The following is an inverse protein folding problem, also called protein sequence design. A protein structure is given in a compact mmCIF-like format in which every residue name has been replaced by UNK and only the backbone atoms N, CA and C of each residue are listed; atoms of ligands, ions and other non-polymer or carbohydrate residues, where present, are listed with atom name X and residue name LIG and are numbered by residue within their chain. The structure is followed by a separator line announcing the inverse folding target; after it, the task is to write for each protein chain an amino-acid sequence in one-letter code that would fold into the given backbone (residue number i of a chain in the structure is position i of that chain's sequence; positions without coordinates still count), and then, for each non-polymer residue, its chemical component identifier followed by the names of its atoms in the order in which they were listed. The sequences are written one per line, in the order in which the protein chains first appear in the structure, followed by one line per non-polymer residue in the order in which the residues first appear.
data_IF_629423621184
#
_entry.id   IF_629423621184
#
_cell.length_a   1.000
_cell.length_b   1.000
_cell.length_c   1.000
_cell.angle_alpha   90.00
_cell.angle_beta   90.00
_cell.angle_gamma   90.00
#
_symmetry.space_group_name_H-M   'P 1'
#
loop_
_entity.id
_entity.type
_entity.pdbx_description
1 polymer ?
#
# COMPACT_ATOMS: atom_id res chain seq x y z
N UNK A 1 -28.07 23.53 32.61
CA UNK A 1 -28.23 22.58 31.47
C UNK A 1 -26.61 22.43 31.11
N UNK A 2 -26.23 20.93 31.22
CA UNK A 2 -24.91 20.48 30.99
C UNK A 2 -25.30 19.62 29.57
N UNK A 3 -23.77 20.24 29.19
CA UNK A 3 -23.62 19.40 27.33
C UNK A 3 -22.58 18.80 27.58
N UNK A 4 -23.49 17.14 27.51
CA UNK A 4 -22.97 15.43 27.11
C UNK A 4 -22.73 16.10 26.14
N UNK A 5 -21.03 15.59 26.43
CA UNK A 5 -20.01 15.22 25.09
C UNK A 5 -20.28 13.73 24.59
N UNK A 6 -21.07 13.75 23.39
CA UNK A 6 -21.21 12.25 22.66
C UNK A 6 -18.95 12.27 22.62
N UNK A 7 -18.63 11.88 23.64
CA UNK A 7 -17.65 10.61 23.38
C UNK A 7 -17.97 9.64 21.96
N UNK A 8 -17.62 9.84 21.22
CA UNK A 8 -17.07 8.70 19.93
C UNK A 8 -16.78 8.23 20.34
N UNK A 9 -17.00 6.92 20.74
CA UNK A 9 -15.61 5.86 21.07
C UNK A 9 -15.26 5.24 19.10
N UNK A 10 -13.92 5.84 19.30
CA UNK A 10 -13.27 5.66 18.39
C UNK A 10 -13.27 3.78 18.64
N UNK A 11 -13.71 2.93 17.81
CA UNK A 11 -13.21 1.94 18.15
C UNK A 11 -12.15 1.35 17.43
N UNK A 12 -11.17 1.33 17.99
CA UNK A 12 -9.56 1.27 17.64
C UNK A 12 -9.45 -0.05 16.89
N UNK A 13 -9.14 0.14 15.55
CA UNK A 13 -9.18 -0.68 14.64
C UNK A 13 -8.04 -1.83 15.20
N UNK A 14 -8.31 -2.40 16.06
CA UNK A 14 -7.46 -3.52 16.49
C UNK A 14 -6.81 -4.65 15.97
N UNK A 15 -5.88 -4.87 15.19
CA UNK A 15 -4.70 -5.39 14.62
C UNK A 15 -4.67 -6.63 15.45
N UNK A 16 -5.81 -7.81 15.33
CA UNK A 16 -5.73 -9.34 15.61
C UNK A 16 -4.48 -9.68 15.25
N UNK A 17 -3.41 -9.33 14.09
CA UNK A 17 -1.86 -10.23 14.03
C UNK A 17 -1.49 -8.97 13.58
N UNK A 18 -0.38 -8.60 14.17
CA UNK A 18 0.60 -7.83 13.44
C UNK A 18 1.55 -8.63 13.07
N UNK A 19 1.27 -8.24 11.57
CA UNK A 19 2.31 -8.98 10.66
C UNK A 19 4.04 -9.09 11.16
N UNK A 20 4.36 -10.29 10.95
CA UNK A 20 5.94 -10.56 11.51
C UNK A 20 6.56 -10.43 10.05
N UNK A 21 7.41 -9.44 9.66
CA UNK A 21 7.85 -9.09 8.38
C UNK A 21 9.35 -9.63 8.32
N UNK A 22 10.13 -9.79 9.63
CA UNK A 22 10.92 -10.59 9.56
C UNK A 22 10.69 -11.97 8.99
N UNK A 23 9.84 -12.52 10.13
CA UNK A 23 9.80 -14.03 9.88
C UNK A 23 9.18 -14.13 8.09
N UNK A 24 8.48 -13.54 7.43
CA UNK A 24 7.71 -13.60 6.48
C UNK A 24 9.05 -13.43 5.57
N UNK A 25 9.69 -12.41 5.63
CA UNK A 25 11.58 -12.79 4.99
C UNK A 25 12.29 -13.80 5.14
N UNK A 26 12.31 -14.34 6.04
CA UNK A 26 12.57 -15.74 6.30
C UNK A 26 12.54 -16.85 5.49
N UNK A 27 10.90 -16.64 5.83
CA UNK A 27 10.17 -18.19 5.10
C UNK A 27 10.05 -18.23 3.72
N UNK A 28 10.03 -16.85 3.30
CA UNK A 28 10.35 -16.70 1.76
C UNK A 28 11.82 -17.22 1.01
N UNK A 29 12.93 -16.97 1.95
CA UNK A 29 13.87 -17.29 1.84
C UNK A 29 14.20 -18.40 1.83
N UNK A 30 13.89 -19.34 2.70
CA UNK A 30 13.99 -20.61 2.99
C UNK A 30 13.03 -21.39 1.72
N UNK A 31 11.81 -20.94 1.62
CA UNK A 31 11.03 -21.79 0.71
C UNK A 31 10.40 -21.03 0.19
N UNK A 32 10.24 -19.96 -1.51
CA UNK A 32 9.06 -18.98 -1.75
C UNK A 32 8.59 -20.03 -2.38
N UNK A 33 7.26 -19.58 -1.61
CA UNK A 33 5.85 -20.74 -2.13
C UNK A 33 5.57 -19.92 -3.85
N UNK A 34 5.41 -20.57 -4.87
CA UNK A 34 4.72 -20.29 -5.96
C UNK A 34 3.44 -18.98 -6.58
N UNK A 35 2.79 -19.28 -5.49
CA UNK A 35 1.56 -18.35 -5.21
C UNK A 35 1.99 -16.90 -4.94
N UNK A 36 2.90 -16.71 -3.60
CA UNK A 36 3.27 -15.22 -3.22
C UNK A 36 4.46 -14.86 -4.16
N UNK A 37 5.40 -16.14 -4.69
CA UNK A 37 6.12 -15.27 -5.62
C UNK A 37 5.89 -14.65 -6.74
N UNK A 38 4.43 -15.51 -7.18
CA UNK A 38 4.00 -14.81 -8.35
C UNK A 38 2.98 -13.29 -8.25
N UNK A 39 2.14 -13.11 -6.95
CA UNK A 39 1.75 -11.96 -6.09
C UNK A 39 3.09 -11.03 -6.06
N UNK A 40 3.79 -11.33 -5.76
CA UNK A 40 4.47 -10.13 -5.78
C UNK A 40 5.36 -9.68 -6.94
N UNK A 41 5.74 -10.60 -7.99
CA UNK A 41 6.28 -10.65 -9.16
C UNK A 41 5.24 -9.54 -9.80
N UNK A 42 3.57 -9.40 -9.97
CA UNK A 42 3.09 -9.01 -10.65
C UNK A 42 2.36 -7.50 -9.71
N UNK A 43 3.19 -7.48 -8.53
CA UNK A 43 2.58 -6.15 -8.04
C UNK A 43 3.61 -5.07 -8.06
N UNK A 44 5.33 -6.04 -8.67
CA UNK A 44 6.68 -4.93 -8.65
C UNK A 44 6.75 -4.95 -10.24
N UNK A 45 6.40 -6.00 -11.16
CA UNK A 45 6.99 -5.79 -12.63
C UNK A 45 6.54 -4.39 -13.00
N UNK A 46 5.11 -4.12 -12.90
CA UNK A 46 4.66 -2.42 -13.83
C UNK A 46 5.50 -1.42 -13.36
N UNK A 47 6.58 -1.27 -11.49
CA UNK A 47 6.96 -0.25 -11.17
C UNK A 47 8.18 -0.68 -11.70
N UNK A 48 9.07 -1.40 -12.66
CA UNK A 48 10.16 -1.36 -12.68
C UNK A 48 10.46 -0.59 -14.03
N UNK A 49 8.84 0.18 -14.91
CA UNK A 49 8.99 0.66 -16.06
C UNK A 49 9.76 2.12 -15.26
N UNK A 50 9.25 2.56 -14.06
CA UNK A 50 9.60 3.74 -13.73
C UNK A 50 11.02 3.88 -13.01
N UNK A 51 11.55 2.81 -13.33
CA UNK A 51 13.44 2.68 -12.59
C UNK A 51 13.71 2.60 -13.86
N UNK A 52 15.02 3.05 -13.58
CA UNK A 52 16.41 2.86 -14.11
C UNK A 52 17.62 2.87 -13.85
N UNK A 53 19.09 2.78 -14.32
CA UNK A 53 20.65 2.99 -13.79
C UNK A 53 20.46 3.91 -12.97
N UNK A 54 19.58 5.20 -12.96
CA UNK A 54 20.27 6.30 -12.68
C UNK A 54 19.42 6.96 -11.95
N UNK A 55 18.36 6.03 -11.91
CA UNK A 55 16.82 6.72 -10.49
C UNK A 55 17.54 6.03 -8.96
N UNK A 56 17.45 7.48 -8.36
CA UNK A 56 17.22 7.51 -7.20
C UNK A 56 15.68 7.04 -6.54
N UNK A 57 15.49 5.71 -6.51
CA UNK A 57 13.89 5.62 -5.91
C UNK A 57 14.05 4.97 -4.27
N UNK A 58 12.64 5.37 -3.58
CA UNK A 58 13.28 5.43 -2.05
C UNK A 58 11.18 4.68 -1.65
N UNK A 59 11.72 3.71 -1.07
CA UNK A 59 10.66 3.05 -0.82
C UNK A 59 9.85 3.08 0.82
N UNK A 60 9.17 3.55 1.24
CA UNK A 60 8.07 4.14 2.56
C UNK A 60 7.62 2.49 2.74
N UNK A 61 7.88 2.38 4.15
CA UNK A 61 7.12 1.32 4.16
C UNK A 61 7.54 -0.14 3.74
N UNK A 62 8.31 -0.47 3.77
CA UNK A 62 9.56 -1.37 3.00
C UNK A 62 8.71 -3.08 3.62
N UNK A 63 8.45 -2.79 4.62
CA UNK A 63 7.72 -3.97 5.36
C UNK A 63 8.84 -5.57 5.71
N UNK A 64 8.87 -6.51 4.28
CA UNK A 64 9.69 -7.59 4.41
C UNK A 64 10.71 -7.61 3.19
N UNK A 65 10.79 -6.16 2.85
CA UNK A 65 12.12 -5.64 1.99
C UNK A 65 11.93 -6.35 0.31
N UNK A 66 10.68 -6.92 0.10
CA UNK A 66 10.68 -7.60 -0.84
C UNK A 66 10.95 -6.92 -2.44
N UNK A 67 10.92 -5.92 -2.53
CA UNK A 67 11.24 -5.05 -3.33
C UNK A 67 12.13 -5.41 -4.30
N UNK A 68 13.54 -5.33 -3.38
CA UNK A 68 14.50 -5.32 -3.64
C UNK A 68 14.90 -6.66 -4.42
N UNK A 69 13.89 -7.57 -4.52
CA UNK A 69 14.07 -8.88 -5.09
C UNK A 69 13.72 -8.85 -6.51
N UNK A 70 12.40 -7.93 -6.81
CA UNK A 70 11.99 -8.29 -8.47
C UNK A 70 12.04 -6.25 -9.01
N UNK A 71 13.14 -4.96 -8.08
CA UNK A 71 13.04 -4.23 -8.39
C UNK A 71 14.72 -3.54 -8.53
N UNK A 72 15.06 -3.15 -10.23
CA UNK A 72 16.15 -2.76 -10.45
C UNK A 72 16.10 -1.53 -10.68
N UNK A 73 17.20 -0.43 -10.06
CA UNK A 73 17.38 0.97 -10.04
C UNK A 73 18.76 1.38 -9.58
N UNK A 74 19.42 2.65 -9.87
CA UNK A 74 20.31 3.24 -9.34
C UNK A 74 20.60 3.11 -8.34
N UNK A 75 19.79 3.47 -7.30
CA UNK A 75 19.54 3.44 -5.78
C UNK A 75 18.14 3.07 -5.58
N UNK A 76 17.88 1.75 -5.02
CA UNK A 76 16.89 1.61 -4.01
C UNK A 76 17.15 1.77 -2.81
N UNK A 77 16.68 2.82 -1.90
CA UNK A 77 16.66 2.65 -0.44
C UNK A 77 15.16 2.48 0.24
N UNK A 78 15.73 1.18 0.89
CA UNK A 78 14.45 1.05 1.68
C UNK A 78 14.29 1.39 2.97
N UNK A 79 13.46 1.69 3.24
CA UNK A 79 12.74 2.39 4.65
C UNK A 79 11.46 2.06 5.06
N UNK A 80 11.26 1.66 6.71
CA UNK A 80 10.09 1.39 7.27
C UNK A 80 10.17 2.57 8.51
N UNK A 81 8.97 2.40 8.74
CA UNK A 81 8.55 3.08 10.51
C UNK A 81 9.37 2.41 11.49
N UNK A 82 9.79 0.89 11.23
CA UNK A 82 10.19 0.20 12.26
C UNK A 82 11.39 -0.07 11.81
N UNK A 83 12.58 -0.42 12.36
CA UNK A 83 13.93 -0.60 11.81
C UNK A 83 14.30 -1.97 12.16
N UNK A 84 14.28 -2.43 10.58
CA UNK A 84 14.26 -3.96 9.69
C UNK A 84 15.85 -3.57 9.40
N UNK A 85 16.65 -5.17 9.45
CA UNK A 85 17.80 -5.67 9.18
C UNK A 85 18.18 -4.94 7.54
N UNK A 86 17.22 -5.12 6.50
CA UNK A 86 17.44 -4.14 5.02
C UNK A 86 16.72 -3.04 4.93
N UNK A 87 16.60 -2.80 5.87
CA UNK A 87 16.04 -0.54 5.51
C UNK A 87 17.58 -0.08 6.09
N UNK A 88 17.64 1.12 5.06
CA UNK A 88 18.81 1.90 5.31
C UNK A 88 18.33 2.73 6.46
N UNK A 89 17.48 3.15 7.00
CA UNK A 89 16.83 3.77 8.05
C UNK A 89 15.17 4.02 8.28
N UNK A 90 15.21 3.94 9.25
CA UNK A 90 13.78 4.75 10.01
C UNK A 90 13.43 5.32 9.70
N UNK A 91 12.12 5.96 8.89
CA UNK A 91 11.52 7.34 8.08
C UNK A 91 10.20 6.80 8.90
N UNK A 92 9.56 8.07 9.15
CA UNK A 92 8.09 8.20 9.46
C UNK A 92 7.61 8.83 8.60
N UNK A 93 6.83 8.23 7.41
CA UNK A 93 6.09 8.45 6.18
C UNK A 93 5.42 10.19 6.16
N UNK A 94 5.24 10.78 7.85
CA UNK A 94 4.62 11.68 7.53
C UNK A 94 5.46 12.80 7.60
N UNK A 95 6.49 12.63 7.96
CA UNK A 95 7.77 13.64 7.78
C UNK A 95 9.26 13.05 7.33
N UNK A 96 9.00 12.96 6.10
CA UNK A 96 9.92 12.32 4.86
C UNK A 96 11.36 13.20 4.79
N UNK A 97 12.48 13.08 6.00
CA UNK A 97 13.70 13.76 6.28
C UNK A 97 14.49 13.25 4.65
N UNK A 98 13.95 14.00 3.74
CA UNK A 98 14.94 14.56 2.48
C UNK A 98 14.71 15.30 1.62
N UNK A 99 15.86 16.06 1.03
CA UNK A 99 15.88 17.14 0.56
C UNK A 99 14.89 17.83 -0.30
N UNK A 100 14.18 18.81 -0.80
CA UNK A 100 13.20 19.20 -1.27
C UNK A 100 13.86 19.08 -2.92
N UNK A 101 12.93 17.69 -3.84
CA UNK A 101 13.68 17.60 -5.18
C UNK A 101 14.36 16.88 -5.44
N UNK A 102 14.29 15.96 -4.44
CA UNK A 102 16.06 15.31 -4.16
C UNK A 102 15.69 13.47 -4.84
N UNK A 103 14.32 13.36 -5.01
CA UNK A 103 14.16 11.60 -4.69
C UNK A 103 13.36 11.77 -6.40
N UNK A 104 13.80 10.56 -7.17
CA UNK A 104 13.18 10.31 -7.91
C UNK A 104 11.74 9.43 -8.03
N UNK A 105 11.68 8.84 -7.41
CA UNK A 105 10.86 8.10 -7.78
C UNK A 105 10.17 7.30 -6.20
N UNK A 106 9.28 7.77 -5.98
CA UNK A 106 8.89 7.19 -4.09
C UNK A 106 7.88 6.10 -4.46
N UNK A 107 7.87 5.10 -3.68
CA UNK A 107 7.41 3.90 -3.59
C UNK A 107 6.87 3.93 -2.35
N UNK A 108 5.02 3.41 -2.58
CA UNK A 108 4.50 3.37 -1.29
C UNK A 108 3.45 2.11 -1.64
N UNK A 109 4.21 0.64 -0.96
CA UNK A 109 3.65 -0.58 -1.51
C UNK A 109 2.86 -1.20 -0.02
N UNK A 110 1.23 -1.35 -0.23
CA UNK A 110 0.31 -1.03 0.87
C UNK A 110 0.48 -0.53 2.17
N UNK A 111 1.02 0.47 2.35
CA UNK A 111 1.40 1.53 3.86
C UNK A 111 0.40 2.69 4.08
N UNK A 112 -0.32 3.38 2.72
CA UNK A 112 -1.04 4.51 2.77
C UNK A 112 -2.23 4.21 3.34
N UNK A 113 -2.66 2.94 3.35
CA UNK A 113 -3.78 2.47 4.55
C UNK A 113 -3.52 2.21 6.38
N UNK A 114 -1.88 2.73 6.18
CA UNK A 114 -1.53 2.96 7.49
C UNK A 114 -1.45 3.98 8.64
N UNK A 115 -1.24 4.91 7.59
CA UNK A 115 -0.84 6.25 7.64
C UNK A 115 -2.18 6.51 8.39
N UNK A 116 -1.41 7.38 9.87
CA UNK A 116 -2.59 7.87 10.57
C UNK A 116 -2.93 9.78 10.34
N UNK A 117 -1.66 10.23 9.37
CA UNK A 117 -2.92 11.21 8.24
C UNK A 117 -2.09 11.76 6.91
N UNK A 118 -2.65 10.96 6.37
CA UNK A 118 -2.68 10.62 4.99
C UNK A 118 -2.03 11.82 4.07
N UNK A 119 -2.73 13.08 4.54
CA UNK A 119 -2.60 13.97 4.19
C UNK A 119 -0.56 15.20 4.47
N UNK A 120 -0.87 14.50 5.26
CA UNK A 120 0.65 14.63 5.30
C UNK A 120 2.31 14.32 4.75
N UNK A 121 1.61 13.23 4.33
CA UNK A 121 2.57 11.84 3.78
C UNK A 121 2.69 12.55 1.92
N UNK A 122 1.01 13.37 1.57
CA UNK A 122 1.14 13.21 0.01
C UNK A 122 2.05 15.17 0.08
N UNK A 123 1.73 15.82 0.77
CA UNK A 123 2.45 17.00 0.60
C UNK A 123 3.83 16.71 1.05
N UNK A 124 4.27 16.07 1.88
CA UNK A 124 6.08 15.54 2.57
C UNK A 124 6.49 15.05 0.45
N UNK A 125 5.46 13.75 0.01
CA UNK A 125 5.85 13.23 -1.20
C UNK A 125 5.99 14.49 -2.54
N UNK A 126 5.34 15.54 -2.47
CA UNK A 126 5.15 16.17 -3.36
C UNK A 126 6.58 17.34 -3.44
N UNK A 127 7.40 17.86 -2.01
CA UNK A 127 7.95 17.92 -1.59
C UNK A 127 9.54 17.74 -2.29
N UNK A 128 9.79 15.88 -2.16
CA UNK A 128 10.84 15.72 -1.88
C UNK A 128 11.08 15.20 -3.18
N UNK A 129 10.19 15.08 -3.78
CA UNK A 129 9.93 14.45 -5.40
C UNK A 129 10.07 15.64 -6.42
N UNK A 130 11.58 15.57 -7.20
CA UNK A 130 11.76 16.25 -8.42
C UNK A 130 10.45 16.58 -9.36
N UNK A 131 10.66 17.39 -9.85
CA UNK A 131 9.54 17.87 -11.31
C UNK A 131 9.86 16.41 -11.97
N UNK A 132 8.64 15.80 -12.48
CA UNK A 132 8.60 14.82 -13.53
C UNK A 132 8.85 13.24 -12.52
N UNK A 133 9.41 13.23 -11.41
CA UNK A 133 9.74 12.38 -10.19
C UNK A 133 8.11 11.20 -10.55
N UNK A 134 7.97 10.36 -9.75
CA UNK A 134 7.16 9.51 -9.75
C UNK A 134 6.79 9.14 -8.24
N UNK A 135 5.05 9.32 -7.90
CA UNK A 135 4.90 8.33 -6.51
C UNK A 135 3.99 6.99 -6.88
N UNK A 136 4.77 5.90 -6.88
CA UNK A 136 3.91 4.75 -7.37
C UNK A 136 3.71 3.98 -6.21
N UNK A 137 2.35 4.17 -6.09
CA UNK A 137 1.53 3.32 -5.42
C UNK A 137 0.60 1.78 -5.88
N UNK A 138 0.48 1.11 -4.86
CA UNK A 138 0.45 -0.26 -4.54
C UNK A 138 -0.44 -0.38 -3.07
N UNK A 139 -2.05 -0.39 -3.44
CA UNK A 139 -2.98 -0.37 -2.12
C UNK A 139 -3.82 -1.39 -2.51
N UNK A 140 -4.11 -1.21 -1.09
CA UNK A 140 -5.78 -2.48 -0.61
C UNK A 140 -6.82 -1.51 -1.51
N UNK A 141 -7.94 -2.13 -1.94
CA UNK A 141 -8.73 -1.61 -2.55
C UNK A 141 -10.29 -2.16 -1.62
N UNK A 142 -10.72 -1.14 -0.87
CA UNK A 142 -12.15 -1.52 0.11
C UNK A 142 -13.75 -2.61 -0.84
N UNK A 143 -13.02 -3.35 -1.71
CA UNK A 143 -14.05 -3.73 -1.86
C UNK A 143 -15.29 -5.00 -1.34
N UNK A 144 -16.31 -5.02 -2.27
CA UNK A 144 -17.30 -5.73 -1.19
C UNK A 144 -16.27 -6.98 -0.49
N UNK A 145 -16.10 -8.02 -1.79
CA UNK A 145 -15.38 -8.77 -1.06
C UNK A 145 -14.30 -8.89 -0.25
N UNK A 146 -13.42 -7.76 -0.31
CA UNK A 146 -12.23 -7.46 0.65
C UNK A 146 -12.96 -7.27 1.77
N UNK A 147 -13.90 -6.39 2.12
CA UNK A 147 -14.75 -6.31 3.18
C UNK A 147 -15.13 -7.48 4.32
N UNK A 148 -16.03 -8.23 3.21
CA UNK A 148 -16.25 -9.73 3.77
C UNK A 148 -15.03 -10.82 4.44
N UNK A 149 -13.84 -10.62 3.76
CA UNK A 149 -12.26 -11.33 3.98
C UNK A 149 -11.95 -10.65 5.57
N UNK A 150 -12.08 -9.30 5.43
CA UNK A 150 -11.37 -8.53 6.57
C UNK A 150 -12.40 -8.44 8.02
N UNK A 151 -14.02 -8.87 7.22
CA UNK A 151 -14.73 -8.90 8.90
C UNK A 151 -14.69 -9.89 9.13
N UNK A 152 -14.45 -11.23 8.12
CA UNK A 152 -14.03 -12.70 8.34
C UNK A 152 -12.69 -12.99 9.38
N UNK A 153 -11.67 -12.63 9.08
CA UNK A 153 -10.46 -12.83 9.61
C UNK A 153 -10.18 -11.91 10.67
N UNK A 154 -10.60 -10.34 10.85
CA UNK A 154 -10.79 -9.52 11.71
C UNK A 154 -8.95 -9.08 11.52
N UNK A 155 -8.13 -9.14 10.78
CA UNK A 155 -6.67 -8.93 10.34
C UNK A 155 -6.42 -7.19 9.95
N UNK A 156 -7.52 -6.69 9.44
CA UNK A 156 -7.56 -5.09 9.32
C UNK A 156 -8.99 -4.54 9.04
N UNK A 157 -9.49 -3.54 9.95
CA UNK A 157 -10.23 -2.62 9.68
C UNK A 157 -10.46 -1.83 8.56
N UNK A 158 -11.98 -1.02 8.36
CA UNK A 158 -12.00 -0.34 7.63
C UNK A 158 -13.46 0.55 8.29
N UNK A 159 -12.80 2.11 7.95
CA UNK A 159 -13.98 2.82 8.20
C UNK A 159 -14.06 4.23 7.08
N UNK A 160 -14.95 4.42 6.65
CA UNK A 160 -15.19 5.30 5.30
C UNK A 160 -15.79 6.50 6.04
N UNK A 161 -15.85 6.85 7.30
CA UNK A 161 -16.31 8.10 8.25
C UNK A 161 -14.92 8.59 8.02
N UNK A 162 -13.92 8.30 7.91
CA UNK A 162 -12.05 9.21 7.99
C UNK A 162 -12.21 9.91 7.00
N UNK A 163 -11.69 11.26 7.26
CA UNK A 163 -11.07 12.40 6.23
C UNK A 163 -9.39 12.45 6.03
N UNK A 164 -9.19 11.40 5.22
CA UNK A 164 -7.24 11.20 4.80
C UNK A 164 -6.91 12.39 4.85
N UNK A 165 -7.96 13.63 3.97
CA UNK A 165 -7.37 15.06 3.69
C UNK A 165 -7.52 15.99 4.56
N UNK A 166 -7.98 15.54 6.09
CA UNK A 166 -7.63 16.37 7.15
C UNK A 166 -6.07 16.29 7.84
N UNK A 167 -5.50 17.43 7.63
CA UNK A 167 -4.03 17.04 8.62
C UNK A 167 -4.47 16.86 9.73
N UNK A 168 -4.90 16.88 10.47
CA UNK A 168 -5.41 17.24 11.92
C UNK A 168 -5.67 16.47 12.88
N UNK A 169 -7.17 15.62 12.22
CA UNK A 169 -7.71 14.31 12.30
C UNK A 169 -7.03 12.92 11.96
N UNK A 170 -6.65 12.36 13.12
CA UNK A 170 -5.90 10.75 12.72
C UNK A 170 -6.81 9.98 11.99
N UNK A 171 -6.78 9.09 10.81
CA UNK A 171 -7.50 8.09 10.36
C UNK A 171 -7.08 6.50 10.75
N UNK A 172 -6.20 6.59 11.50
CA UNK A 172 -5.24 5.35 11.96
C UNK A 172 -5.09 6.04 13.72
N UNK A 173 -4.58 5.14 14.46
CA UNK A 173 -3.97 5.29 15.53
C UNK A 173 -2.56 5.61 15.52
N UNK A 174 -2.09 7.08 15.71
CA UNK A 174 -0.63 7.57 15.10
C UNK A 174 0.77 6.69 16.58
N UNK A 175 -0.18 5.87 17.32
CA UNK A 175 1.09 5.05 18.11
C UNK A 175 0.87 4.05 18.12
N UNK A 176 0.53 3.58 16.99
CA UNK A 176 0.43 2.07 16.15
C UNK A 176 0.62 1.89 15.10
N UNK A 177 1.87 1.83 14.74
CA UNK A 177 2.44 1.93 13.36
C UNK A 177 1.84 0.36 11.99
N UNK A 178 1.02 -0.42 13.23
CA UNK A 178 0.30 -1.78 12.44
C UNK A 178 -1.08 -1.52 12.54
N UNK A 179 -1.87 -0.29 12.82
CA UNK A 179 -3.06 0.05 13.26
C UNK A 179 -3.65 0.30 11.42
N UNK A 180 -4.50 0.00 11.04
CA UNK A 180 -4.77 -0.01 9.78
C UNK A 180 -6.34 0.02 9.29
N UNK A 181 -6.57 1.10 8.28
CA UNK A 181 -7.82 1.40 7.46
C UNK A 181 -8.16 1.54 6.37
N UNK A 182 -8.29 0.39 5.69
CA UNK A 182 -8.44 -0.33 4.41
C UNK A 182 -9.59 0.94 3.80
N UNK A 183 -10.30 1.29 4.26
CA UNK A 183 -11.00 2.44 3.64
C UNK A 183 -10.21 4.15 3.15
N UNK A 184 -9.18 4.17 3.49
CA UNK A 184 -8.60 5.06 3.25
C UNK A 184 -7.75 5.51 1.78
N UNK A 185 -7.64 4.12 1.05
CA UNK A 185 -7.65 4.34 -0.42
C UNK A 185 -8.57 4.17 -1.45
N UNK A 186 -9.33 4.38 -0.74
CA UNK A 186 -10.89 4.36 -1.54
C UNK A 186 -10.84 6.00 -1.17
N UNK A 187 -11.02 6.07 -0.34
CA UNK A 187 -11.51 7.92 0.60
C UNK A 187 -10.90 8.52 -0.38
N UNK A 188 -9.30 8.30 -0.60
CA UNK A 188 -9.15 9.15 -1.90
C UNK A 188 -8.43 8.94 -2.72
N UNK A 189 -9.17 8.09 -3.96
CA UNK A 189 -8.74 7.71 -4.88
C UNK A 189 -10.18 6.88 -5.64
N UNK A 190 -11.02 7.22 -5.77
CA UNK A 190 -12.03 6.77 -5.52
C UNK A 190 -12.39 7.85 -6.77
N UNK A 191 -12.40 9.42 -6.03
CA UNK A 191 -12.75 10.93 -6.36
C UNK A 191 -11.58 11.54 -7.31
N UNK A 192 -10.59 10.97 -7.73
CA UNK A 192 -9.47 11.84 -8.51
C UNK A 192 -9.62 13.15 -9.03
N UNK A 193 -10.81 13.79 -9.04
CA UNK A 193 -11.08 14.81 -9.10
C UNK A 193 -10.61 15.58 -7.58
N UNK A 194 -11.60 15.54 -6.51
CA UNK A 194 -11.29 15.49 -5.16
C UNK A 194 -9.58 15.55 -4.92
N UNK A 195 -8.84 14.75 -5.47
CA UNK A 195 -7.53 14.17 -5.03
C UNK A 195 -6.88 15.10 -5.72
N UNK A 196 -6.73 15.29 -7.05
CA UNK A 196 -5.85 16.41 -7.61
C UNK A 196 -6.54 17.93 -7.53
N UNK A 197 -7.63 18.55 -7.09
CA UNK A 197 -8.08 19.99 -6.09
C UNK A 197 -7.35 19.77 -5.39
N UNK A 198 -7.21 18.84 -4.39
CA UNK A 198 -5.91 18.91 -3.08
C UNK A 198 -4.43 18.91 -3.09
N UNK A 199 -4.03 18.03 -4.37
CA UNK A 199 -2.99 18.00 -4.76
C UNK A 199 -2.48 18.70 -5.95
N UNK A 200 -2.49 19.75 -6.35
CA UNK A 200 -2.45 20.01 -7.70
C UNK A 200 -0.90 19.63 -8.33
N UNK A 201 -0.40 19.50 -7.16
CA UNK A 201 1.48 19.12 -7.71
C UNK A 201 1.09 17.72 -8.34
N UNK A 202 0.41 16.88 -8.24
CA UNK A 202 0.23 15.89 -8.83
C UNK A 202 -0.26 15.67 -10.14
N UNK A 203 0.07 15.20 -11.23
CA UNK A 203 -0.92 14.39 -12.58
C UNK A 203 -0.58 13.07 -12.34
N UNK A 204 -2.26 12.56 -12.13
CA UNK A 204 -2.61 11.25 -12.45
C UNK A 204 -1.85 10.65 -13.80
N UNK A 205 -0.97 9.62 -14.20
CA UNK A 205 -0.58 9.35 -15.10
C UNK A 205 -1.12 8.00 -15.24
N UNK A 206 -1.45 7.35 -14.29
CA UNK A 206 -1.95 5.42 -14.22
C UNK A 206 -3.10 5.33 -12.92
N UNK A 207 -3.82 4.52 -12.97
CA UNK A 207 -4.74 4.13 -12.31
C UNK A 207 -5.40 3.06 -12.69
N UNK A 208 -5.74 1.85 -12.10
CA UNK A 208 -6.35 0.92 -12.45
C UNK A 208 -6.50 -0.05 -10.79
N UNK A 209 -7.23 -0.81 -10.77
CA UNK A 209 -7.89 -2.03 -10.43
C UNK A 209 -7.10 -3.58 -10.40
N UNK A 210 -6.50 -4.34 -9.50
CA UNK A 210 -6.54 -5.49 -10.05
C UNK A 210 -6.51 -6.22 -8.56
N UNK A 211 -6.11 -7.90 -8.37
CA UNK A 211 -6.57 -8.77 -7.87
C UNK A 211 -7.81 -9.14 -7.06
N UNK A 212 -7.90 -10.36 -7.14
CA UNK A 212 -8.67 -11.09 -6.57
C UNK A 212 -8.48 -12.68 -5.85
N UNK A 213 -8.97 -13.53 -6.66
CA UNK A 213 -8.38 -14.67 -6.29
C UNK A 213 -7.00 -15.38 -5.99
N UNK A 214 -5.95 -14.47 -6.70
CA UNK A 214 -4.33 -14.55 -6.47
C UNK A 214 -4.48 -13.59 -4.95
N UNK A 215 -4.60 -12.42 -4.73
CA UNK A 215 -4.33 -12.20 -3.37
C UNK A 215 -5.34 -13.37 -2.37
N UNK A 216 -6.37 -13.79 -2.46
CA UNK A 216 -6.62 -14.45 -1.57
C UNK A 216 -5.78 -15.74 -1.16
N UNK A 217 -5.38 -16.40 -2.41
CA UNK A 217 -4.50 -17.77 -2.65
C UNK A 217 -3.21 -17.71 -2.74
N UNK A 218 -2.48 -15.93 -2.16
CA UNK A 218 -1.28 -16.22 -1.67
C UNK A 218 -0.77 -17.17 -1.07
N UNK A 219 -1.04 -17.13 0.22
CA UNK A 219 -0.47 -17.46 1.39
C UNK A 219 0.01 -16.50 2.44
N UNK A 220 -0.64 -15.12 2.10
CA UNK A 220 0.00 -14.15 2.70
C UNK A 220 1.00 -13.34 2.63
N UNK A 221 0.96 -12.01 2.72
CA UNK A 221 2.43 -11.15 2.40
C UNK A 221 3.42 -11.64 3.68
N UNK A 222 3.07 -10.74 5.12
CA UNK A 222 3.67 -10.56 6.47
C UNK A 222 3.29 -11.32 7.54
N UNK A 223 1.48 -11.81 6.94
CA UNK A 223 0.73 -12.80 7.82
C UNK A 223 0.70 -14.55 6.97
N UNK A 224 0.58 -15.04 8.04
CA UNK A 224 0.75 -16.46 7.08
C UNK A 224 -0.54 -17.17 6.74
N UNK A 225 -1.67 -16.98 5.76
CA UNK A 225 -2.90 -17.56 5.21
C UNK A 225 -2.80 -18.76 4.89
N UNK A 226 -4.21 -19.60 5.50
CA UNK A 226 -4.01 -20.99 4.28
C UNK A 226 -3.68 -20.88 2.73
N UNK A 227 -3.48 -21.49 2.24
CA UNK A 227 -3.73 -21.37 0.48
C UNK A 227 -3.48 -22.72 -0.37
N UNK A 228 -3.72 -22.78 -1.45
CA UNK A 228 -3.60 -24.10 -2.06
C UNK A 228 -2.50 -23.49 -3.07
N UNK A 229 -1.39 -24.37 -2.73
CA UNK A 229 -0.65 -24.50 -3.93
C UNK A 229 -0.51 -24.92 -4.99
N UNK A 230 0.18 -23.82 -6.06
CA UNK A 230 -0.50 -23.71 -7.48
C UNK A 230 0.77 -23.57 -8.65
N UNK A 231 0.62 -24.44 -9.65
CA UNK A 231 2.01 -24.27 -10.42
C UNK A 231 1.33 -22.93 -11.33
N UNK A 232 2.62 -22.25 -11.78
CA UNK A 232 2.98 -21.11 -12.60
C UNK A 232 2.33 -20.81 -14.02
N UNK A 233 2.02 -21.51 -14.07
CA UNK A 233 0.75 -21.88 -15.30
C UNK A 233 -1.05 -21.44 -15.03
N UNK A 234 -1.18 -22.55 -13.95
CA UNK A 234 -2.50 -22.52 -13.75
C UNK A 234 -2.61 -21.16 -12.66
N UNK A 235 -1.70 -20.23 -12.23
CA UNK A 235 -1.50 -19.35 -11.63
C UNK A 235 -1.91 -18.12 -12.68
N UNK A 236 -1.37 -17.96 -13.74
CA UNK A 236 -1.23 -17.01 -15.00
C UNK A 236 -3.11 -17.28 -15.59
N UNK A 237 -3.99 -18.80 -15.55
CA UNK A 237 -5.00 -18.68 -15.38
C UNK A 237 -5.92 -18.37 -14.96
N UNK A 238 -5.87 -18.09 -13.46
CA UNK A 238 -6.21 -17.03 -12.34
C UNK A 238 -6.29 -15.79 -12.56
N UNK A 239 -5.18 -15.57 -12.85
CA UNK A 239 -5.17 -14.02 -13.40
C UNK A 239 -5.60 -13.57 -14.09
N UNK A 240 -5.57 -13.97 -14.95
CA UNK A 240 -6.48 -13.75 -16.59
C UNK A 240 -8.37 -13.63 -16.11
N UNK A 241 -8.76 -14.49 -15.47
CA UNK A 241 -9.80 -14.80 -14.38
C UNK A 241 -10.14 -13.85 -14.05
N UNK A 242 -9.21 -13.65 -13.06
CA UNK A 242 -9.43 -12.21 -11.93
C UNK A 242 -9.14 -10.47 -12.59
N UNK A 243 -8.45 -10.42 -13.78
CA UNK A 243 -8.34 -9.76 -14.58
C UNK A 243 -10.09 -9.16 -15.07
N UNK A 244 -10.48 -10.28 -15.79
CA UNK A 244 -11.72 -10.66 -16.63
C UNK A 244 -13.23 -10.16 -15.52
N UNK A 245 -12.62 -10.73 -14.07
CA UNK A 245 -13.69 -10.08 -13.11
C UNK A 245 -13.66 -8.68 -12.21
N UNK A 246 -12.49 -8.36 -12.02
CA UNK A 246 -11.86 -7.15 -11.88
C UNK A 246 -12.32 -5.89 -12.79
N UNK A 247 -12.13 -6.29 -13.78
CA UNK A 247 -13.08 -5.38 -15.42
C UNK A 247 -14.48 -5.16 -15.08
N UNK A 248 -15.17 -6.27 -14.96
CA UNK A 248 -16.80 -6.18 -14.90
C UNK A 248 -17.30 -5.23 -13.89
N UNK A 249 -16.74 -5.52 -12.66
CA UNK A 249 -17.04 -5.28 -11.30
C UNK A 249 -15.60 -4.99 -10.56
N UNK A 250 -15.31 -4.21 -10.81
CA UNK A 250 -14.16 -3.21 -9.86
C UNK A 250 -14.51 -2.79 -7.93
N UNK A 251 -15.83 -2.82 -7.67
CA UNK A 251 -16.32 -2.51 -6.84
C UNK A 251 -16.72 -3.39 -5.71
N UNK A 252 -16.73 -4.62 -6.14
CA UNK A 252 -16.78 -5.84 -6.19
C UNK A 252 -15.67 -6.94 -5.68
N UNK A 253 -14.79 -7.30 -6.91
CA UNK A 253 -13.79 -8.10 -7.07
C UNK A 253 -12.18 -7.55 -6.44
N UNK A 254 -12.02 -6.04 -6.85
CA UNK A 254 -11.36 -5.59 -7.49
C UNK A 254 -10.04 -6.07 -5.75
N UNK A 255 -9.51 -6.16 -4.83
CA UNK A 255 -8.70 -6.17 -3.70
C UNK A 255 -7.84 -5.82 -3.73
N UNK A 256 -6.74 -5.16 -4.81
CA UNK A 256 -6.16 -4.06 -4.58
C UNK A 256 -6.18 -2.81 -6.11
N UNK A 257 -5.73 -1.95 -5.86
CA UNK A 257 -5.68 -0.74 -6.75
C UNK A 257 -3.95 -0.23 -6.75
N UNK A 258 -3.69 0.33 -8.06
CA UNK A 258 -2.13 0.90 -8.42
C UNK A 258 -2.96 2.17 -8.81
N UNK A 259 -1.93 3.42 -8.50
CA UNK A 259 -1.22 4.40 -8.99
C UNK A 259 -0.02 5.18 -9.42
N UNK A 260 0.08 5.73 -10.46
CA UNK A 260 1.13 6.50 -10.50
C UNK A 260 0.52 7.87 -10.80
N UNK A 261 1.61 8.62 -9.70
CA UNK A 261 1.41 10.18 -9.76
C UNK A 261 2.72 11.14 -10.44
N UNK A 262 2.67 11.81 -11.32
CA UNK A 262 3.55 12.18 -11.26
C UNK A 262 3.50 13.86 -11.31
N UNK A 263 4.97 14.20 -10.45
CA UNK A 263 5.36 15.65 -9.65
C UNK A 263 5.25 16.91 -10.96
N UNK A 264 4.37 17.37 -11.13
CA UNK A 264 3.74 18.57 -12.17
C UNK A 264 5.08 19.51 -12.07
#
# INVERSE_FOLDING_TARGET
MSAVAHHHDHKSVIVRYAGDAIRAREQYAKRPGSNLKFLLHKRFSWMQHYLGPETYAVEIGCGAGFSEMFLHAGTLELTDAEARPWAKRVVDAHELPYADASVDVLIANNVIHHLAFPDRFFRGAARVLRRGGHLLIQECNCSWTTRIALNATGHEGYDFSADPFDPTRPCNDPSDPWSANCAIPNLLFDDLARFRERYPEFAVVESGMSEFLIQFNSGGVTASVPYFPLPWTALRVIDLVDTALVAIAPGVFASQRRLVLRRA
#
